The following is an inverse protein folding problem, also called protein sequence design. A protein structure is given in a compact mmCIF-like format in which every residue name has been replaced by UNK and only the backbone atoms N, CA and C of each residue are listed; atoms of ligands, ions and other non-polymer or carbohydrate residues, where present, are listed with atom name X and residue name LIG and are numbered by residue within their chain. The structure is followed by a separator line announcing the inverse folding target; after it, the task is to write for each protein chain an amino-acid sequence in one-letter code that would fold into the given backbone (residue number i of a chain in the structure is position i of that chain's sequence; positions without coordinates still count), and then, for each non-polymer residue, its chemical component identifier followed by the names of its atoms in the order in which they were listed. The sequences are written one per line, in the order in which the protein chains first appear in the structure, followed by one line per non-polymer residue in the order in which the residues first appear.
data_IF_513583985272
#
_entry.id   IF_513583985272
#
_cell.length_a   1.000
_cell.length_b   1.000
_cell.length_c   1.000
_cell.angle_alpha   90.00
_cell.angle_beta   90.00
_cell.angle_gamma   90.00
#
_symmetry.space_group_name_H-M   'P 1'
#
loop_
_entity.id
_entity.type
_entity.pdbx_description
1 polymer ?
#
# COMPACT_ATOMS: atom_id res chain seq x y z
N UNK A 1 -13.76 -0.39 6.06
CA UNK A 1 -13.82 -0.02 4.46
C UNK A 1 -15.44 1.02 4.35
N UNK A 2 -14.61 1.70 2.74
CA UNK A 2 -15.85 2.50 2.53
C UNK A 2 -16.96 1.35 1.85
N UNK A 3 -18.61 2.30 2.05
CA UNK A 3 -19.27 1.36 1.74
C UNK A 3 -20.67 2.21 0.75
N UNK A 4 -19.71 3.13 0.60
CA UNK A 4 -20.49 4.13 -0.91
C UNK A 4 -19.77 4.84 -1.74
N UNK A 5 -20.14 4.94 -2.91
CA UNK A 5 -19.24 6.09 -3.72
C UNK A 5 -18.79 7.30 -3.02
N UNK A 6 -19.97 7.79 -1.99
CA UNK A 6 -19.49 8.98 -1.11
C UNK A 6 -18.66 9.25 -0.49
N UNK A 7 -18.47 7.98 0.77
CA UNK A 7 -17.34 7.62 1.25
C UNK A 7 -15.85 7.44 0.47
N UNK A 8 -15.51 6.61 -0.33
CA UNK A 8 -14.47 6.56 -1.63
C UNK A 8 -14.11 7.84 -2.06
N UNK A 9 -15.35 8.83 -2.63
CA UNK A 9 -14.67 10.44 -3.12
C UNK A 9 -14.14 11.09 -1.88
N UNK A 10 -14.28 10.64 -0.58
CA UNK A 10 -13.92 11.00 0.71
C UNK A 10 -12.47 11.24 0.51
N UNK A 11 -12.42 9.51 0.45
CA UNK A 11 -10.67 9.28 0.33
C UNK A 11 -10.35 9.79 -0.85
N UNK A 12 -10.57 10.15 -2.41
CA UNK A 12 -10.15 10.36 -3.19
C UNK A 12 -9.58 11.91 -2.93
N UNK A 13 -10.40 13.05 -2.25
CA UNK A 13 -10.15 14.05 -2.57
C UNK A 13 -8.83 14.12 -1.08
N UNK A 14 -8.70 13.32 -0.11
CA UNK A 14 -7.80 13.75 0.91
C UNK A 14 -6.82 13.46 0.21
N UNK A 15 -6.44 12.39 -0.75
CA UNK A 15 -5.14 11.58 -1.71
C UNK A 15 -5.36 13.06 -2.61
N UNK A 16 -5.74 13.38 -2.98
CA UNK A 16 -5.54 14.26 -3.37
C UNK A 16 -4.73 15.77 -3.68
N UNK A 17 -5.28 15.88 -2.47
CA UNK A 17 -5.03 17.27 -0.94
C UNK A 17 -3.61 16.83 -0.63
N UNK A 18 -3.38 15.63 0.26
CA UNK A 18 -2.49 15.32 0.72
C UNK A 18 -0.97 14.30 0.15
N UNK A 19 -1.87 14.21 -0.96
CA UNK A 19 -0.54 13.59 -1.61
C UNK A 19 -0.44 13.59 -3.26
N UNK A 20 -1.46 14.82 -3.75
CA UNK A 20 -0.97 15.01 -5.19
C UNK A 20 -1.07 13.94 -6.03
N UNK A 21 -2.25 12.94 -5.56
CA UNK A 21 -2.66 11.79 -6.66
C UNK A 21 -4.38 11.89 -6.27
N UNK A 22 -5.22 12.19 -7.47
CA UNK A 22 -6.31 12.91 -7.68
C UNK A 22 -6.66 11.13 -8.33
N UNK A 23 -8.02 10.95 -7.92
CA UNK A 23 -8.67 9.67 -8.31
C UNK A 23 -8.26 8.60 -7.56
N UNK A 24 -7.55 8.38 -6.38
CA UNK A 24 -6.81 7.56 -5.91
C UNK A 24 -7.53 7.31 -4.39
N UNK A 25 -7.85 5.69 -4.53
CA UNK A 25 -9.32 5.55 -3.26
C UNK A 25 -8.24 4.66 -2.19
N UNK A 26 -6.60 4.63 -2.52
CA UNK A 26 -5.55 4.21 -0.97
C UNK A 26 -4.61 3.59 -1.57
N UNK A 27 -3.72 3.12 -0.91
CA UNK A 27 -2.66 2.31 -1.75
C UNK A 27 -2.48 0.89 -0.81
N UNK A 28 -2.71 -0.02 -1.60
CA UNK A 28 -2.46 -1.50 -1.54
C UNK A 28 -1.01 -2.06 -1.21
N UNK A 29 -0.54 -2.73 0.20
CA UNK A 29 0.70 -3.60 0.06
C UNK A 29 -0.02 -4.87 0.74
N UNK A 30 0.87 -5.73 0.75
CA UNK A 30 1.40 -6.86 1.34
C UNK A 30 2.75 -7.11 2.05
N UNK A 31 2.62 -7.94 3.11
CA UNK A 31 3.73 -8.24 3.74
C UNK A 31 3.71 -9.76 4.46
N UNK A 32 4.63 -10.19 4.58
CA UNK A 32 4.94 -11.57 4.97
C UNK A 32 4.72 -11.29 6.99
N UNK A 33 4.11 -11.48 7.61
CA UNK A 33 4.64 -11.81 8.89
C UNK A 33 4.87 -13.02 9.64
N UNK A 34 6.24 -13.08 9.90
CA UNK A 34 7.10 -14.12 10.22
C UNK A 34 6.46 -14.84 11.31
N UNK A 35 6.96 -16.19 11.43
CA UNK A 35 6.06 -17.23 12.35
C UNK A 35 7.20 -18.49 12.55
N UNK A 36 7.46 -17.94 14.00
CA UNK A 36 8.04 -19.49 14.56
C UNK A 36 7.30 -20.85 13.91
N UNK A 37 7.91 -21.84 12.93
CA UNK A 37 7.43 -22.98 12.01
C UNK A 37 6.65 -23.63 13.40
N UNK A 38 5.16 -23.49 12.75
CA UNK A 38 4.17 -24.47 13.64
C UNK A 38 4.91 -25.47 13.13
N UNK A 39 3.87 -26.55 14.28
CA UNK A 39 4.46 -28.00 14.79
C UNK A 39 3.45 -29.09 13.45
N UNK A 40 4.52 -29.98 12.79
CA UNK A 40 3.46 -30.56 11.84
C UNK A 40 3.09 -29.78 10.51
N UNK A 41 3.65 -28.45 10.28
CA UNK A 41 3.08 -27.75 9.07
C UNK A 41 3.41 -28.47 7.87
N UNK A 42 4.31 -28.99 7.86
CA UNK A 42 5.55 -28.94 6.57
C UNK A 42 6.25 -28.27 6.38
N UNK A 43 6.14 -27.75 4.73
CA UNK A 43 5.76 -26.55 4.13
C UNK A 43 4.95 -25.59 3.69
N UNK A 44 3.35 -25.69 4.33
CA UNK A 44 2.39 -24.84 4.35
C UNK A 44 2.75 -23.45 4.64
N UNK A 45 3.40 -22.68 5.38
CA UNK A 45 3.69 -21.74 5.66
C UNK A 45 5.11 -21.28 5.45
N UNK A 46 5.69 -21.81 4.67
CA UNK A 46 7.32 -21.79 4.08
C UNK A 46 7.05 -20.92 2.59
N UNK A 47 7.70 -20.02 2.96
CA UNK A 47 7.90 -19.00 2.29
C UNK A 47 9.20 -19.19 1.31
N UNK A 48 9.28 -18.18 0.33
CA UNK A 48 10.27 -18.22 -0.84
C UNK A 48 12.05 -17.79 -0.23
N UNK A 49 11.96 -17.00 0.86
CA UNK A 49 12.80 -17.00 2.08
C UNK A 49 13.12 -17.43 2.84
N UNK A 50 13.15 -18.88 2.84
CA UNK A 50 13.42 -20.16 3.63
C UNK A 50 12.70 -19.46 5.41
N UNK A 51 11.40 -19.12 5.04
CA UNK A 51 10.89 -18.93 6.52
C UNK A 51 9.42 -19.15 6.45
N UNK A 52 8.89 -19.29 7.74
CA UNK A 52 7.38 -19.83 8.11
C UNK A 52 6.83 -18.13 8.07
N UNK A 53 5.64 -18.06 7.26
CA UNK A 53 5.19 -16.88 7.64
C UNK A 53 3.22 -17.39 7.18
N UNK A 54 2.79 -16.00 7.81
CA UNK A 54 1.25 -15.56 6.91
C UNK A 54 1.11 -14.01 6.33
N UNK A 55 0.48 -14.27 5.46
CA UNK A 55 0.40 -12.78 4.83
C UNK A 55 -0.39 -11.59 5.11
N UNK A 56 -0.11 -10.35 5.45
CA UNK A 56 -1.05 -9.25 5.75
C UNK A 56 -1.19 -8.25 4.22
N UNK A 57 -2.15 -8.51 4.14
CA UNK A 57 -2.78 -7.70 2.81
C UNK A 57 -3.64 -6.25 3.39
N UNK A 58 -3.19 -5.24 2.97
CA UNK A 58 -3.96 -3.91 3.38
C UNK A 58 -4.02 -2.95 2.87
N UNK A 59 -5.01 -2.45 2.70
CA UNK A 59 -5.30 -1.22 2.03
C UNK A 59 -5.68 0.21 3.09
N UNK A 60 -4.58 1.37 2.71
CA UNK A 60 -4.69 2.13 3.58
C UNK A 60 -4.55 3.36 2.88
N UNK A 61 -5.52 4.50 3.80
CA UNK A 61 -5.85 6.28 3.24
C UNK A 61 -4.79 6.63 3.48
N UNK A 62 -4.76 7.99 2.49
CA UNK A 62 -3.69 9.22 3.15
C UNK A 62 -3.98 9.81 4.17
N UNK A 63 -4.59 9.43 5.51
CA UNK A 63 -3.88 9.91 6.52
C UNK A 63 -3.88 8.66 7.82
N UNK A 64 -2.91 7.89 6.82
CA UNK A 64 -2.67 7.08 7.19
C UNK A 64 -3.02 5.54 8.23
N UNK A 65 -4.28 5.49 8.07
CA UNK A 65 -5.32 4.29 8.68
C UNK A 65 -5.76 3.37 7.61
N UNK A 66 -5.69 2.44 8.21
CA UNK A 66 -5.95 0.88 7.34
C UNK A 66 -7.53 0.89 6.98
N UNK A 67 -7.60 1.41 5.93
CA UNK A 67 -9.29 1.15 5.28
C UNK A 67 -9.64 -0.17 5.37
N UNK A 68 -8.81 -1.28 4.92
CA UNK A 68 -8.96 -3.02 4.59
C UNK A 68 -7.49 -3.49 5.21
N UNK A 69 -7.97 -4.82 5.64
CA UNK A 69 -6.93 -5.68 6.50
C UNK A 69 -7.23 -6.94 5.83
N UNK A 70 -6.79 -8.19 5.98
CA UNK A 70 -7.10 -9.65 5.45
C UNK A 70 -5.12 -10.27 5.98
N UNK A 71 -5.80 -10.65 6.76
CA UNK A 71 -4.40 -11.95 7.90
C UNK A 71 -4.45 -13.27 7.63
N UNK A 72 -3.80 -14.12 7.43
CA UNK A 72 -3.69 -15.42 7.45
C UNK A 72 -3.69 -16.18 6.75
N UNK A 73 -3.48 -15.96 5.49
CA UNK A 73 -3.22 -16.58 4.03
C UNK A 73 -2.00 -17.09 4.18
N UNK A 74 -1.26 -18.21 3.74
CA UNK A 74 0.06 -19.09 3.96
C UNK A 74 1.19 -18.38 3.10
N UNK A 75 2.22 -18.43 3.98
CA UNK A 75 3.17 -17.27 3.43
C UNK A 75 4.12 -17.94 1.71
N UNK A 76 3.50 -19.49 1.54
CA UNK A 76 4.26 -20.20 0.53
C UNK A 76 2.96 -19.35 -0.82
N UNK A 77 1.94 -18.89 -0.81
CA UNK A 77 1.26 -18.44 -1.79
C UNK A 77 1.56 -16.84 -2.05
N UNK A 78 1.70 -16.72 -3.60
CA UNK A 78 2.36 -15.28 -4.06
C UNK A 78 1.47 -14.49 -4.14
N UNK A 79 1.84 -13.07 -4.02
CA UNK A 79 1.41 -11.91 -3.69
C UNK A 79 0.31 -11.96 -5.01
N UNK A 80 0.21 -12.17 -6.32
CA UNK A 80 -1.05 -12.12 -7.08
C UNK A 80 -2.08 -13.13 -6.71
N UNK A 81 -1.46 -14.45 -5.69
CA UNK A 81 -2.80 -15.19 -5.49
C UNK A 81 -3.02 -14.73 -3.66
N UNK A 82 -2.49 -14.59 -3.26
CA UNK A 82 -3.05 -13.58 -1.44
C UNK A 82 -3.93 -12.69 -2.49
N UNK A 83 -3.58 -11.86 -3.04
CA UNK A 83 -4.69 -10.79 -3.36
C UNK A 83 -5.81 -11.00 -4.29
N UNK A 84 -5.87 -12.38 -5.27
CA UNK A 84 -6.75 -12.88 -5.74
C UNK A 84 -7.90 -13.63 -5.59
N UNK A 85 -7.54 -14.22 -3.82
CA UNK A 85 -7.68 -14.76 -3.07
C UNK A 85 -8.52 -14.10 -1.90
N UNK A 86 -8.28 -12.71 -1.63
CA UNK A 86 -8.50 -11.10 -0.43
C UNK A 86 -10.25 -11.50 -1.09
N UNK A 87 -10.37 -10.80 0.02
CA UNK A 87 -11.98 -10.35 0.01
C UNK A 87 -12.45 -9.11 -0.66
N UNK A 88 -11.16 -8.23 -0.71
CA UNK A 88 -10.89 -6.85 -1.48
C UNK A 88 -11.12 -7.66 -3.09
N UNK A 89 -10.03 -8.36 -3.58
CA UNK A 89 -10.57 -8.66 -5.15
C UNK A 89 -11.50 -9.45 -5.22
N UNK A 90 -12.45 -10.12 -4.71
CA UNK A 90 -13.52 -10.70 -4.77
C UNK A 90 -14.60 -9.57 -4.76
N UNK A 91 -14.82 -8.72 -3.84
CA UNK A 91 -15.57 -7.76 -4.26
C UNK A 91 -15.19 -6.67 -5.44
N UNK A 92 -14.04 -6.48 -5.43
CA UNK A 92 -13.59 -5.78 -6.52
C UNK A 92 -14.24 -6.10 -8.08
N UNK A 93 -14.16 -7.35 -8.63
CA UNK A 93 -14.60 -8.08 -9.47
C UNK A 93 -16.24 -8.28 -9.71
N UNK A 94 -16.51 -8.31 -8.09
CA UNK A 94 -17.93 -8.24 -8.29
C UNK A 94 -18.60 -7.23 -8.15
N UNK A 95 -17.89 -5.66 -8.24
CA UNK A 95 -18.30 -4.49 -8.51
C UNK A 95 -19.57 -3.90 -6.94
N UNK A 96 -19.36 -5.44 -5.78
CA UNK A 96 -19.65 -4.47 -4.48
C UNK A 96 -18.51 -3.33 -3.52
N UNK A 97 -17.54 -3.24 -4.16
CA UNK A 97 -17.13 -2.27 -3.47
C UNK A 97 -17.35 -1.17 -3.74
N UNK A 98 -18.85 -0.98 -4.70
CA UNK A 98 -19.01 0.35 -5.04
C UNK A 98 -18.15 1.95 -5.22
N UNK A 99 -17.38 1.53 -6.32
CA UNK A 99 -16.48 2.68 -6.70
C UNK A 99 -17.16 3.71 -7.45
N UNK A 100 -17.04 4.78 -6.99
CA UNK A 100 -17.20 6.05 -8.00
C UNK A 100 -17.19 6.05 -9.30
N UNK A 101 -17.76 5.95 -10.19
CA UNK A 101 -17.95 6.25 -11.56
C UNK A 101 -17.06 7.32 -12.27
N UNK A 102 -16.32 6.67 -13.15
CA UNK A 102 -14.96 7.18 -13.63
C UNK A 102 -15.19 8.95 -13.69
N UNK A 103 -13.85 9.47 -13.70
CA UNK A 103 -14.28 10.88 -13.53
C UNK A 103 -12.74 11.63 -14.56
N UNK A 104 -12.92 12.98 -15.14
CA UNK A 104 -11.72 13.30 -15.58
C UNK A 104 -10.29 13.68 -14.54
N UNK A 105 -9.04 13.41 -14.79
CA UNK A 105 -8.24 14.15 -14.21
C UNK A 105 -8.53 15.79 -14.31
N UNK A 106 -7.65 16.53 -13.13
CA UNK A 106 -7.81 18.00 -12.97
C UNK A 106 -7.33 18.69 -14.50
N UNK A 107 -7.86 19.39 -15.16
CA UNK A 107 -7.61 19.72 -16.31
C UNK A 107 -7.66 18.75 -17.47
N UNK A 108 -7.89 17.75 -17.51
CA UNK A 108 -8.33 16.98 -18.86
C UNK A 108 -9.79 16.18 -18.76
N UNK A 109 -9.65 15.95 -19.96
CA UNK A 109 -10.68 15.73 -20.76
C UNK A 109 -11.40 14.22 -20.97
N UNK A 110 -10.11 13.48 -20.53
CA UNK A 110 -10.02 12.02 -20.35
C UNK A 110 -10.76 11.62 -20.02
N UNK A 111 -12.16 10.66 -19.03
CA UNK A 111 -12.48 10.35 -17.93
C UNK A 111 -11.38 9.09 -17.69
N UNK A 112 -11.25 8.77 -16.71
CA UNK A 112 -10.22 7.40 -15.93
C UNK A 112 -10.78 6.89 -14.72
N UNK A 113 -10.60 5.96 -14.44
CA UNK A 113 -11.42 5.02 -13.35
C UNK A 113 -10.77 5.57 -12.09
N UNK A 114 -11.21 5.51 -11.19
CA UNK A 114 -10.74 5.61 -9.64
C UNK A 114 -10.44 4.68 -9.70
N UNK A 115 -8.48 4.71 -8.75
CA UNK A 115 -8.15 3.51 -8.65
C UNK A 115 -6.96 3.53 -7.39
N UNK A 116 -6.36 2.25 -7.19
CA UNK A 116 -5.57 2.04 -6.03
C UNK A 116 -4.08 1.80 -6.60
N UNK A 117 -3.14 2.30 -5.90
CA UNK A 117 -1.55 2.36 -5.77
C UNK A 117 -1.39 1.02 -4.99
N UNK A 118 -1.10 0.41 -6.67
CA UNK A 118 -0.61 -1.42 -6.17
C UNK A 118 1.34 -1.23 -5.85
N UNK A 119 1.79 -2.28 -5.18
CA UNK A 119 3.15 -2.03 -5.11
C UNK A 119 3.52 -3.13 -6.61
N UNK A 120 4.53 -2.96 -6.96
CA UNK A 120 5.23 -3.40 -8.16
C UNK A 120 4.48 -5.01 -8.31
N UNK A 121 4.41 -5.87 -7.08
CA UNK A 121 4.00 -7.29 -7.35
C UNK A 121 2.71 -7.14 -7.74
N UNK A 122 1.70 -6.33 -7.57
CA UNK A 122 0.11 -6.14 -7.96
C UNK A 122 0.30 -6.74 -9.27
N UNK A 123 -0.81 -7.03 -9.69
CA UNK A 123 -1.23 -6.80 -11.46
C UNK A 123 -1.74 -5.58 -12.00
N UNK A 124 -1.31 -4.95 -13.05
CA UNK A 124 -1.77 -3.91 -13.41
C UNK A 124 -3.10 -4.08 -14.07
N UNK A 125 -4.20 -3.17 -12.83
CA UNK A 125 -5.44 -3.60 -13.68
C UNK A 125 -6.74 -2.63 -13.88
N UNK A 126 -7.85 -2.31 -14.23
CA UNK A 126 -8.56 -1.31 -14.57
C UNK A 126 -8.79 -0.30 -13.29
N UNK A 127 -8.42 -1.02 -12.19
CA UNK A 127 -8.54 -0.34 -10.54
C UNK A 127 -7.35 -0.23 -9.99
N UNK A 128 -6.58 -0.61 -10.54
CA UNK A 128 -5.12 -1.14 -10.00
C UNK A 128 -3.84 -0.61 -10.83
N UNK A 129 -3.34 0.31 -10.00
CA UNK A 129 -2.12 1.03 -10.91
C UNK A 129 -0.59 0.67 -10.36
N UNK A 130 0.44 0.57 -10.76
CA UNK A 130 1.78 0.29 -10.45
C UNK A 130 2.36 1.20 -10.90
N UNK A 131 3.96 0.77 -10.63
CA UNK A 131 4.90 1.48 -11.35
C UNK A 131 5.71 0.92 -13.46
N UNK A 132 5.27 1.72 -13.76
CA UNK A 132 6.36 1.31 -15.00
C UNK A 132 7.77 0.65 -14.88
N UNK A 133 7.86 -0.85 -15.32
CA UNK A 133 8.91 -1.12 -14.95
C UNK A 133 10.30 -1.27 -15.54
N UNK A 134 11.22 -1.63 -14.97
CA UNK A 134 12.68 -0.99 -15.83
C UNK A 134 13.06 0.37 -14.91
N UNK A 135 14.47 0.62 -15.70
CA UNK A 135 14.85 2.04 -15.31
C UNK A 135 14.45 3.14 -16.47
N UNK A 136 14.21 4.29 -15.92
CA UNK A 136 13.80 5.49 -16.64
C UNK A 136 14.71 6.59 -16.08
N UNK A 137 14.61 6.86 -17.38
CA UNK A 137 15.93 8.02 -17.47
C UNK A 137 14.68 9.49 -17.08
N UNK A 138 15.70 10.38 -15.91
CA UNK A 138 15.29 11.57 -15.39
C UNK A 138 14.69 12.09 -16.01
N UNK A 139 13.76 12.63 -15.70
CA UNK A 139 12.68 14.09 -16.64
C UNK A 139 11.97 13.13 -17.76
N UNK A 140 11.94 11.52 -17.77
CA UNK A 140 10.70 10.74 -18.36
C UNK A 140 9.52 10.66 -18.01
N UNK A 141 8.38 10.19 -18.77
CA UNK A 141 7.14 11.00 -18.12
C UNK A 141 7.36 9.22 -17.44
N UNK A 142 7.55 8.24 -17.39
CA UNK A 142 7.50 6.79 -16.58
C UNK A 142 8.29 7.08 -15.46
N UNK A 143 9.44 8.10 -15.22
CA UNK A 143 10.44 8.48 -14.05
C UNK A 143 9.62 9.16 -13.13
N UNK A 144 8.99 10.11 -13.78
CA UNK A 144 8.34 11.36 -12.81
C UNK A 144 6.80 10.64 -12.49
N UNK A 145 6.44 9.37 -13.53
CA UNK A 145 5.11 8.86 -12.63
C UNK A 145 5.51 7.93 -11.60
N UNK A 146 6.55 7.49 -11.84
CA UNK A 146 6.91 6.21 -10.78
C UNK A 146 6.94 6.96 -9.87
N UNK A 147 7.60 8.08 -9.59
CA UNK A 147 8.20 9.42 -8.32
C UNK A 147 6.72 9.73 -7.45
N UNK A 148 6.09 9.52 -8.36
CA UNK A 148 4.57 10.65 -8.31
C UNK A 148 4.22 9.42 -7.25
N UNK A 149 4.27 7.98 -7.83
CA UNK A 149 3.19 7.51 -7.39
C UNK A 149 4.05 6.24 -6.22
N UNK A 150 5.29 6.37 -6.24
CA UNK A 150 5.98 5.83 -4.84
C UNK A 150 6.01 6.62 -4.00
N UNK A 151 5.87 7.83 -4.30
CA UNK A 151 5.92 8.87 -2.60
C UNK A 151 4.59 8.68 -2.52
N UNK A 152 2.91 8.80 -3.28
CA UNK A 152 1.68 8.37 -2.38
C UNK A 152 1.72 7.22 -2.38
N UNK A 153 2.28 5.83 -2.43
CA UNK A 153 2.30 5.07 -1.74
C UNK A 153 2.73 4.56 -0.67
N UNK A 154 3.80 5.46 -0.44
CA UNK A 154 4.93 5.26 0.86
C UNK A 154 4.34 5.72 2.31
N UNK A 155 2.13 5.57 1.72
CA UNK A 155 2.12 6.18 3.47
C UNK A 155 1.74 4.31 3.98
N UNK A 156 1.28 3.58 2.94
CA UNK A 156 1.74 2.33 3.32
C UNK A 156 2.68 1.47 3.86
N UNK A 157 3.72 1.90 4.02
CA UNK A 157 4.85 1.37 3.98
C UNK A 157 4.89 2.23 5.77
N UNK A 158 4.80 3.41 5.84
CA UNK A 158 4.97 4.06 7.14
C UNK A 158 4.13 3.34 7.95
N UNK A 159 2.57 2.94 7.37
CA UNK A 159 1.67 2.20 8.83
C UNK A 159 2.11 0.87 8.81
N UNK A 160 2.73 0.12 8.03
CA UNK A 160 3.44 -1.05 8.43
C UNK A 160 4.74 -0.84 9.12
N UNK A 161 5.87 -0.25 8.46
CA UNK A 161 6.72 0.43 9.62
C UNK A 161 6.31 0.66 11.14
N UNK A 162 5.59 1.59 11.69
CA UNK A 162 5.18 2.48 13.08
C UNK A 162 4.61 1.34 13.17
N UNK A 163 3.29 0.44 12.62
CA UNK A 163 3.12 -0.78 13.61
C UNK A 163 4.29 -1.61 13.93
N UNK A 164 4.76 -2.14 13.11
CA UNK A 164 5.88 -2.85 13.79
C UNK A 164 7.02 -1.80 15.11
N UNK A 165 7.26 -1.21 14.58
CA UNK A 165 7.77 -0.36 15.43
C UNK A 165 7.38 0.13 16.97
N UNK A 166 5.62 0.40 16.91
CA UNK A 166 5.03 0.15 17.76
C UNK A 166 4.64 -1.05 18.92
N UNK A 167 4.11 -2.46 17.41
CA UNK A 167 3.82 -3.42 18.34
C UNK A 167 4.65 -4.13 17.86
N UNK A 168 6.04 -4.41 18.98
CA UNK A 168 6.86 -4.89 18.99
C UNK A 168 7.17 -6.61 19.01
N UNK A 169 5.64 -7.12 19.19
CA UNK A 169 5.65 -8.56 18.45
C UNK A 169 5.76 -8.99 16.89
N UNK A 170 5.39 -7.87 15.92
CA UNK A 170 5.69 -7.80 14.48
C UNK A 170 7.49 -7.44 14.04
N UNK A 171 8.17 -7.69 15.10
CA UNK A 171 9.69 -7.37 14.79
C UNK A 171 10.18 -8.75 14.79
N UNK A 172 9.91 -9.75 15.59
CA UNK A 172 10.48 -11.07 15.15
C UNK A 172 9.58 -11.79 14.71
N UNK A 173 10.01 -13.19 14.65
CA UNK A 173 9.02 -14.44 14.05
C UNK A 173 7.90 -14.40 15.59
N UNK A 174 6.51 -14.55 15.12
CA UNK A 174 5.56 -14.76 16.43
C UNK A 174 5.60 -16.18 16.71
N UNK A 175 5.49 -16.38 18.11
CA UNK A 175 5.88 -17.78 18.72
C UNK A 175 4.35 -18.50 19.01
N UNK A 176 3.33 -18.02 17.89
CA UNK A 176 1.84 -18.51 17.97
C UNK A 176 1.59 -19.42 16.78
N UNK A 177 0.65 -20.32 17.27
CA UNK A 177 0.08 -21.14 15.69
C UNK A 177 -0.44 -20.03 15.01
N UNK A 178 -0.98 -19.87 13.29
CA UNK A 178 -1.08 -19.02 12.89
C UNK A 178 -2.51 -18.63 12.96
N UNK A 179 -3.17 -19.22 13.34
CA UNK A 179 -4.72 -18.34 13.93
C UNK A 179 -4.36 -17.94 15.08
N UNK A 180 -3.67 -18.03 15.87
CA UNK A 180 -4.10 -17.31 16.84
C UNK A 180 -3.14 -15.32 16.30
N UNK A 181 -1.84 -16.06 15.80
CA UNK A 181 -1.12 -15.09 14.84
C UNK A 181 -2.18 -14.06 14.04
N UNK A 182 -2.60 -14.57 13.12
CA UNK A 182 -4.04 -13.97 12.83
C UNK A 182 -4.59 -12.92 13.55
N UNK A 183 -5.25 -13.39 14.21
CA UNK A 183 -6.39 -12.63 15.56
C UNK A 183 -5.02 -11.62 16.11
N UNK A 184 -3.82 -12.08 16.52
CA UNK A 184 -2.95 -10.87 17.10
C UNK A 184 -2.84 -9.99 15.97
N UNK A 185 -2.40 -9.86 14.81
CA UNK A 185 -1.81 -9.01 13.76
C UNK A 185 -3.29 -7.89 13.33
N UNK A 186 -4.80 -8.72 13.15
CA UNK A 186 -6.01 -8.07 12.87
C UNK A 186 -6.23 -7.42 14.06
N UNK A 187 -5.90 -7.71 15.35
CA UNK A 187 -6.33 -6.84 16.85
C UNK A 187 -5.21 -5.61 16.58
N UNK A 188 -3.91 -5.53 15.91
CA UNK A 188 -2.54 -4.57 16.08
C UNK A 188 -3.12 -3.99 14.56
N UNK A 189 -3.94 -3.83 13.48
CA UNK A 189 -4.51 -2.99 12.85
C UNK A 189 -5.66 -2.39 13.17
N UNK A 190 -6.58 -2.99 13.95
CA UNK A 190 -7.79 -2.22 15.08
C UNK A 190 -7.22 -0.93 15.73
N UNK A 191 -6.24 -1.68 16.76
CA UNK A 191 -5.28 -0.35 17.86
C UNK A 191 -4.99 0.57 16.97
N UNK A 192 -3.85 0.58 15.66
CA UNK A 192 -3.77 1.23 15.18
C UNK A 192 -4.75 2.02 14.32
N UNK A 193 -5.36 1.95 14.13
CA UNK A 193 -6.39 3.00 13.36
C UNK A 193 -7.51 3.79 15.03
N UNK A 194 -7.80 2.72 16.26
CA UNK A 194 -7.79 3.43 17.37
C UNK A 194 -7.67 4.45 17.75
N UNK A 195 -5.85 4.44 17.28
CA UNK A 195 -5.35 5.42 18.38
C UNK A 195 -4.85 6.58 17.30
N UNK A 196 -5.04 6.46 16.26
CA UNK A 196 -4.68 7.05 15.16
C UNK A 196 -5.96 8.12 14.46
N UNK A 197 -7.03 7.61 14.72
CA UNK A 197 -8.23 8.32 14.57
C UNK A 197 -8.73 9.22 15.75
N UNK A 198 -8.40 8.40 17.42
CA UNK A 198 -8.71 9.81 18.24
C UNK A 198 -7.89 10.93 18.68
N UNK A 199 -8.37 12.31 18.64
CA UNK A 199 -7.62 13.61 18.13
C UNK A 199 -6.45 13.32 19.77
N UNK A 200 -7.04 12.79 20.89
CA UNK A 200 -5.91 13.06 21.67
C UNK A 200 -4.66 12.05 21.55
N UNK A 201 -4.96 10.68 21.06
CA UNK A 201 -4.06 9.39 21.35
C UNK A 201 -2.80 9.70 20.08
N UNK A 202 -3.73 10.52 18.65
CA UNK A 202 -2.84 10.70 17.53
C UNK A 202 -1.50 11.01 17.62
N UNK A 203 -1.47 12.06 18.53
CA UNK A 203 -0.38 12.99 18.88
C UNK A 203 0.68 12.21 19.36
N UNK A 204 -0.19 11.22 20.50
CA UNK A 204 1.03 10.72 21.69
C UNK A 204 1.40 9.52 20.64
N UNK A 205 0.51 8.94 19.65
CA UNK A 205 1.00 7.40 18.98
C UNK A 205 2.17 7.44 17.69
N UNK A 206 1.91 8.96 17.37
CA UNK A 206 2.30 9.20 16.20
C UNK A 206 2.72 10.91 16.34
N UNK A 207 3.97 10.96 17.35
CA UNK A 207 4.83 12.43 17.63
C UNK A 207 5.34 13.16 16.51
N UNK A 208 5.51 14.37 15.96
CA UNK A 208 6.12 14.86 14.31
C UNK A 208 7.70 13.96 14.94
N UNK A 209 7.91 13.70 13.02
CA UNK A 209 8.90 13.27 12.96
C UNK A 209 8.66 11.55 12.83
N UNK A 210 7.43 11.30 13.09
CA UNK A 210 6.95 9.71 12.71
C UNK A 210 7.11 9.08 11.72
N UNK A 211 6.96 10.48 10.67
CA UNK A 211 6.28 9.76 9.31
C UNK A 211 7.28 9.94 8.83
N UNK A 212 7.71 9.26 7.68
CA UNK A 212 8.44 9.74 6.03
C UNK A 212 8.24 11.20 6.07
N UNK A 213 8.36 11.92 5.77
CA UNK A 213 8.23 13.34 5.02
C UNK A 213 9.03 13.93 4.10
N UNK A 214 8.33 15.04 2.82
CA UNK A 214 9.74 15.40 1.99
C UNK A 214 9.86 17.28 2.20
N UNK A 215 10.97 17.50 2.70
CA UNK A 215 11.15 18.44 2.81
C UNK A 215 11.90 19.43 1.48
N UNK A 216 11.39 20.19 1.14
CA UNK A 216 11.86 20.83 0.21
C UNK A 216 12.60 19.83 -1.09
N UNK A 217 11.40 18.68 -1.41
CA UNK A 217 11.62 18.01 -2.29
C UNK A 217 13.04 17.12 -1.55
N UNK A 218 13.23 17.04 -0.82
CA UNK A 218 14.37 15.71 0.14
C UNK A 218 13.62 15.08 0.28
N UNK A 219 13.78 13.37 0.77
CA UNK A 219 13.07 12.71 1.34
C UNK A 219 13.86 12.43 2.96
N UNK A 220 12.98 13.17 4.12
CA UNK A 220 13.67 12.76 5.01
C UNK A 220 12.85 11.29 5.84
N UNK A 221 13.38 10.62 6.23
CA UNK A 221 12.91 9.20 6.97
C UNK A 221 12.35 9.60 8.12
N UNK A 222 11.20 8.92 8.59
CA UNK A 222 10.65 9.22 10.09
C UNK A 222 11.14 8.04 11.09
N UNK A 223 11.10 8.64 12.09
CA UNK A 223 12.17 8.29 13.16
C UNK A 223 11.31 6.49 13.49
N UNK A 224 10.40 6.20 12.81
CA UNK A 224 10.35 4.68 12.70
C UNK A 224 11.09 3.82 11.67
N UNK A 225 11.88 4.29 11.10
CA UNK A 225 13.03 3.75 10.11
C UNK A 225 14.53 4.06 11.16
N UNK A 226 14.31 4.54 12.19
CA UNK A 226 16.03 4.70 12.78
C UNK A 226 15.40 3.52 14.26
N UNK A 227 14.91 2.37 13.95
CA UNK A 227 14.99 1.24 14.83
C UNK A 227 16.23 0.16 14.15
N UNK A 228 17.33 0.46 15.04
CA UNK A 228 18.56 -1.10 14.48
C UNK A 228 18.14 -2.09 14.52
N UNK A 229 18.11 -2.85 13.15
CA UNK A 229 17.86 -3.65 12.63
C UNK A 229 17.39 -3.88 11.39
N UNK A 230 18.00 -3.87 10.61
CA UNK A 230 17.38 -3.90 8.87
C UNK A 230 17.54 -5.20 8.91
N UNK A 231 17.67 -6.11 9.56
CA UNK A 231 17.51 -7.92 9.59
C UNK A 231 16.54 -8.67 10.14
N UNK A 232 15.83 -7.51 11.25
CA UNK A 232 14.65 -8.22 12.09
C UNK A 232 13.37 -7.33 11.82
N UNK A 233 13.34 -7.34 10.74
CA UNK A 233 11.33 -6.96 10.52
C UNK A 233 10.82 -8.39 10.22
N UNK A 234 10.09 -8.62 10.97
CA UNK A 234 9.12 -10.02 10.45
C UNK A 234 8.20 -9.45 9.67
N UNK A 235 7.98 -8.64 8.57
CA UNK A 235 7.34 -8.16 7.72
C UNK A 235 8.19 -8.32 6.61
N UNK A 236 8.43 -8.96 5.95
CA UNK A 236 9.15 -9.17 4.25
C UNK A 236 8.18 -8.53 3.35
N UNK A 237 8.75 -7.78 2.28
CA UNK A 237 8.04 -7.44 1.44
C UNK A 237 8.41 -8.82 0.18
N UNK A 238 7.07 -9.22 -0.57
CA UNK A 238 7.03 -10.02 -1.20
C UNK A 238 7.20 -10.09 -2.67
N UNK A 239 6.83 -11.26 -3.61
CA UNK A 239 7.98 -11.24 -4.49
C UNK A 239 6.94 -10.76 -6.06
N UNK A 240 7.78 -9.79 -6.55
CA UNK A 240 7.00 -10.05 -7.99
C UNK A 240 7.25 -10.61 -8.88
N UNK A 241 6.35 -11.21 -9.64
CA UNK A 241 6.18 -11.86 -10.87
C UNK A 241 5.93 -10.99 -12.02
N UNK A 242 6.48 -11.16 -13.21
CA UNK A 242 5.92 -10.57 -14.25
C UNK A 242 4.81 -11.21 -14.99
N UNK A 243 3.35 -10.02 -15.33
CA UNK A 243 2.62 -10.34 -15.74
C UNK A 243 2.26 -9.37 -17.26
N UNK A 244 1.69 -9.82 -18.38
CA UNK A 244 0.84 -9.03 -19.39
C UNK A 244 0.08 -8.47 -18.93
N UNK A 245 -0.01 -6.97 -19.07
CA UNK A 245 -0.90 -5.86 -18.48
C UNK A 245 -2.06 -6.03 -19.61
N UNK A 246 -3.87 -5.91 -19.19
CA UNK A 246 -4.47 -5.15 -20.32
C UNK A 246 -4.27 -4.38 -20.80
N UNK A 247 -5.05 -3.77 -22.03
CA UNK A 247 -4.78 -2.60 -22.52
C UNK A 247 -5.31 -1.23 -22.11
N UNK A 248 -6.36 -1.61 -21.82
CA UNK A 248 -7.29 -0.52 -21.05
C UNK A 248 -6.38 -0.12 -19.85
N UNK A 249 -5.75 -1.06 -19.18
CA UNK A 249 -5.27 -0.71 -17.86
C UNK A 249 -3.81 -0.18 -17.73
N UNK A 250 -3.21 -0.05 -18.91
CA UNK A 250 -2.14 0.83 -19.39
C UNK A 250 -2.53 2.19 -19.76
N UNK A 251 -3.81 2.01 -20.81
CA UNK A 251 -3.96 3.26 -21.30
C UNK A 251 -4.39 4.10 -19.92
N UNK A 252 -5.41 3.77 -18.77
CA UNK A 252 -5.32 4.54 -17.81
C UNK A 252 -4.27 5.13 -16.86
N UNK A 253 -3.04 3.85 -16.98
CA UNK A 253 -1.53 4.35 -16.36
C UNK A 253 -1.30 5.42 -16.77
N UNK A 254 -1.08 5.46 -17.89
CA UNK A 254 -0.78 6.76 -19.13
C UNK A 254 -1.33 7.78 -19.19
N UNK A 255 -2.41 8.33 -18.67
CA UNK A 255 -3.53 9.13 -18.45
C UNK A 255 -2.96 9.90 -17.81
N UNK A 256 -2.69 9.28 -16.26
CA UNK A 256 -2.34 9.60 -15.16
C UNK A 256 -0.43 9.96 -15.39
N UNK A 257 -0.34 9.52 -16.00
CA UNK A 257 1.66 9.88 -16.16
C UNK A 257 1.81 10.90 -17.48
N UNK A 258 0.76 11.00 -18.54
CA UNK A 258 0.73 11.98 -18.70
C UNK A 258 0.23 13.86 -18.01
N UNK A 259 -0.72 13.30 -17.75
CA UNK A 259 -1.15 14.48 -16.24
C UNK A 259 -0.24 14.80 -15.41
N UNK A 260 1.10 13.93 -14.92
CA UNK A 260 2.00 14.40 -14.02
C UNK A 260 3.00 15.21 -14.69
N UNK A 261 2.98 15.13 -15.91
CA UNK A 261 3.66 15.80 -17.00
C UNK A 261 3.03 17.27 -17.01
N UNK A 262 2.07 17.00 -17.53
CA UNK A 262 1.22 18.33 -17.81
C UNK A 262 0.65 19.47 -16.53
N UNK A 263 -0.79 19.06 -16.66
CA UNK A 263 -1.74 20.06 -15.60
C UNK A 263 -1.94 19.35 -14.20
N UNK A 264 -0.86 18.42 -14.22
CA UNK A 264 -0.49 17.88 -12.49
C UNK A 264 0.84 17.77 -12.10
N UNK A 265 1.76 18.91 -12.64
CA UNK A 265 2.88 18.85 -12.45
C UNK A 265 3.33 20.53 -11.49
N UNK A 266 4.36 19.53 -10.44
CA UNK A 266 4.55 20.36 -8.97
C UNK A 266 6.09 20.25 -9.28
N UNK A 267 6.54 21.80 -8.85
CA UNK A 267 7.44 22.22 -8.61
C UNK A 267 8.80 21.05 -8.73
N UNK A 268 8.91 20.68 -7.31
CA UNK A 268 9.47 19.57 -6.95
C UNK A 268 9.82 18.33 -7.77
N UNK A 269 8.78 17.99 -8.49
CA UNK A 269 9.18 16.45 -9.28
C UNK A 269 10.32 16.37 -9.90
N UNK A 270 10.56 17.16 -10.73
CA UNK A 270 12.03 17.60 -11.46
C UNK A 270 13.47 17.33 -10.60
N UNK A 271 13.72 17.25 -9.60
CA UNK A 271 14.28 17.28 -9.14
C UNK A 271 14.96 15.77 -8.39
N UNK A 272 13.64 14.89 -8.33
CA UNK A 272 13.97 13.58 -8.18
C UNK A 272 13.62 12.77 -9.24
N UNK A 273 12.57 13.01 -10.22
CA UNK A 273 12.31 12.53 -11.05
C UNK A 273 13.49 12.28 -12.38
#
# INVERSE_FOLDING_TARGET
MPSTPEEWLLVSEQYQELRNFPNCLGAIYGKHVALQTPINSGSEYYNYKSHCSIVLLALVDANYNFIFADAGCQGRISDGGVFKHSTLYKRLQSNDLKIPTARSLPGRNQEVEYVFLGHEAFPLSKHIIKPFSGTHRKGSLERIFNYRLSRAQRIVENVFGISSSVFRILRKPILLEPEKAELVVMTIVLLHNFLRRNRHSRTLYNPTGTFDTDIDGQFVPGNWRETPNENMSSLIPIRCLPRKSPKEAQDIRNEFAAYFTSNGRVCWQDHYA
#
